data_IF_671648441801
#
_entry.id   IF_671648441801
#
_cell.length_a   1.000
_cell.length_b   1.000
_cell.length_c   1.000
_cell.angle_alpha   90.00
_cell.angle_beta   90.00
_cell.angle_gamma   90.00
#
_symmetry.space_group_name_H-M   'P 1'
#
loop_
_entity.id
_entity.type
_entity.pdbx_description
1 polymer ?
#
# COMPACT_ATOMS: atom_id res chain seq x y z
N UNK A 1 8.83 28.49 12.57
CA UNK A 1 7.96 27.42 12.08
C UNK A 1 8.40 26.40 11.30
N UNK A 2 8.40 25.19 11.16
CA UNK A 2 8.55 23.88 10.26
C UNK A 2 7.71 23.60 9.30
N UNK A 3 8.08 24.05 8.25
CA UNK A 3 6.93 23.57 7.30
C UNK A 3 7.63 22.25 6.53
N UNK A 4 6.22 21.15 6.76
CA UNK A 4 6.16 20.08 5.93
C UNK A 4 5.32 20.02 4.64
N UNK A 5 6.40 19.63 3.56
CA UNK A 5 6.29 19.23 1.96
C UNK A 5 5.48 18.21 1.99
N UNK A 6 4.42 17.66 1.40
CA UNK A 6 4.00 16.81 0.97
C UNK A 6 4.16 16.67 -0.28
N UNK A 7 4.00 15.33 -1.03
CA UNK A 7 3.99 15.15 -2.22
C UNK A 7 3.45 13.33 -2.22
N UNK A 8 2.55 13.60 -3.03
CA UNK A 8 1.28 12.56 -3.63
C UNK A 8 2.38 11.41 -4.45
N UNK A 9 2.81 10.41 -4.27
CA UNK A 9 3.12 8.97 -4.95
C UNK A 9 2.40 8.44 -5.36
N UNK A 10 2.11 7.95 -6.90
CA UNK A 10 1.42 7.48 -7.81
C UNK A 10 1.64 6.13 -7.20
N UNK A 11 1.02 5.17 -7.48
CA UNK A 11 1.27 3.48 -7.38
C UNK A 11 1.49 3.17 -8.62
N UNK A 12 2.90 2.43 -8.38
CA UNK A 12 3.42 1.98 -9.48
C UNK A 12 2.90 0.62 -10.21
N UNK A 13 2.61 0.83 -12.01
CA UNK A 13 1.96 0.21 -12.55
C UNK A 13 2.10 -1.20 -12.35
N UNK A 14 3.03 -1.86 -11.83
CA UNK A 14 2.98 -3.71 -11.84
C UNK A 14 2.48 -3.83 -10.65
N UNK A 15 2.89 -3.26 -9.49
CA UNK A 15 2.01 -3.43 -8.28
C UNK A 15 0.52 -3.30 -8.62
N UNK A 16 0.08 -2.02 -9.06
CA UNK A 16 -1.48 -2.01 -8.83
C UNK A 16 -1.89 -3.27 -10.39
N UNK A 17 -1.40 -3.44 -11.26
CA UNK A 17 -1.93 -5.08 -12.11
C UNK A 17 -1.48 -5.89 -11.24
N UNK A 18 -0.47 -6.26 -10.53
CA UNK A 18 -0.58 -7.26 -9.43
C UNK A 18 -1.73 -7.34 -8.28
N UNK A 19 -2.17 -6.78 -8.25
CA UNK A 19 -3.35 -6.30 -7.09
C UNK A 19 -4.55 -6.24 -7.80
N UNK A 20 -5.01 -6.26 -8.95
CA UNK A 20 -5.80 -6.21 -10.03
C UNK A 20 -6.13 -7.57 -10.28
N UNK A 21 -5.17 -8.20 -10.42
CA UNK A 21 -4.97 -9.99 -10.76
C UNK A 21 -5.38 -10.56 -9.63
N UNK A 22 -5.07 -10.39 -8.49
CA UNK A 22 -4.95 -11.24 -6.87
C UNK A 22 -6.71 -10.88 -6.93
N UNK A 23 -6.98 -9.81 -6.84
CA UNK A 23 -8.49 -9.61 -6.48
C UNK A 23 -9.28 -9.53 -7.09
N UNK A 24 -9.60 -9.93 -9.01
CA UNK A 24 -9.74 -10.72 -10.27
C UNK A 24 -10.14 -12.17 -9.69
N UNK A 25 -9.00 -12.41 -8.89
CA UNK A 25 -9.43 -14.29 -8.60
C UNK A 25 -9.99 -14.38 -7.15
N UNK A 26 -10.06 -13.61 -6.26
CA UNK A 26 -10.80 -13.28 -5.07
C UNK A 26 -12.39 -12.51 -5.37
N UNK A 27 -12.28 -12.06 -6.47
CA UNK A 27 -14.60 -11.69 -6.98
C UNK A 27 -14.25 -10.46 -6.31
N UNK A 28 -13.41 -9.70 -6.55
CA UNK A 28 -13.08 -8.60 -5.99
C UNK A 28 -12.26 -7.27 -6.65
N UNK A 29 -12.58 -6.36 -6.24
CA UNK A 29 -11.41 -4.59 -6.70
C UNK A 29 -11.08 -3.91 -5.79
N UNK A 30 -9.74 -3.66 -5.93
CA UNK A 30 -8.84 -3.22 -4.78
C UNK A 30 -9.32 -1.74 -4.85
N UNK A 31 -9.12 -1.00 -3.92
CA UNK A 31 -9.50 0.65 -4.04
C UNK A 31 -7.86 1.34 -3.50
N UNK A 32 -7.39 1.96 -4.32
CA UNK A 32 -5.89 2.18 -4.09
C UNK A 32 -6.06 3.71 -4.09
N UNK A 33 -5.58 4.05 -2.71
CA UNK A 33 -5.12 5.78 -1.93
C UNK A 33 -3.66 6.11 -2.27
N UNK A 34 -3.38 6.92 -3.02
CA UNK A 34 -1.97 6.89 -3.11
C UNK A 34 -1.40 7.38 -1.68
N UNK A 35 0.05 6.55 -1.42
CA UNK A 35 0.28 7.70 -0.41
C UNK A 35 1.66 8.92 -0.95
N UNK A 36 2.24 8.86 -0.16
CA UNK A 36 2.96 10.33 -0.08
C UNK A 36 4.05 10.33 0.50
N UNK A 37 5.15 10.93 0.03
CA UNK A 37 6.50 11.92 0.61
C UNK A 37 6.39 12.95 1.50
N UNK A 38 6.86 12.74 2.61
CA UNK A 38 6.99 14.15 3.34
C UNK A 38 8.33 14.27 3.74
N UNK A 39 8.63 16.03 3.28
CA UNK A 39 9.79 16.39 4.07
C UNK A 39 10.13 17.41 4.76
N UNK A 40 10.66 17.52 5.52
CA UNK A 40 10.78 18.79 6.39
C UNK A 40 11.55 19.85 6.02
N UNK A 41 11.06 20.72 5.73
CA UNK A 41 11.54 22.10 5.70
C UNK A 41 13.00 22.43 5.93
N UNK A 42 14.11 22.74 5.28
CA UNK A 42 15.67 22.82 5.48
C UNK A 42 16.16 21.89 6.65
N UNK A 43 15.77 20.71 6.22
CA UNK A 43 16.32 19.12 7.00
C UNK A 43 16.62 18.22 5.64
N UNK A 44 17.18 17.30 6.09
CA UNK A 44 17.33 15.79 5.64
C UNK A 44 16.50 15.11 5.67
N UNK A 45 15.42 14.92 6.57
CA UNK A 45 14.65 14.60 7.56
C UNK A 45 13.27 14.06 5.96
N UNK A 46 13.16 12.92 5.90
CA UNK A 46 12.05 12.40 4.99
C UNK A 46 11.33 11.14 5.72
N UNK A 47 10.19 11.01 5.17
CA UNK A 47 9.26 9.80 5.51
C UNK A 47 8.23 9.63 4.52
N UNK A 48 8.07 8.39 4.63
CA UNK A 48 7.67 7.66 3.12
C UNK A 48 6.13 7.54 3.41
N UNK A 49 4.70 7.51 3.10
CA UNK A 49 3.57 6.96 3.87
C UNK A 49 3.65 5.84 2.46
N UNK A 50 3.25 5.19 2.79
CA UNK A 50 2.32 3.79 2.00
C UNK A 50 1.52 4.17 1.74
N UNK A 51 1.37 3.65 0.45
CA UNK A 51 -0.20 3.27 -0.13
C UNK A 51 -1.14 2.29 0.38
N UNK A 52 -2.33 2.70 0.36
CA UNK A 52 -3.34 2.06 1.42
C UNK A 52 -4.04 1.39 0.21
N UNK A 53 -4.28 -0.02 0.64
CA UNK A 53 -5.41 -0.44 -0.23
C UNK A 53 -6.16 -0.92 0.44
N UNK A 54 -7.66 -0.74 0.09
CA UNK A 54 -8.85 -1.41 0.66
C UNK A 54 -9.40 -2.70 -0.62
N UNK A 55 -9.38 -3.93 0.24
CA UNK A 55 -9.87 -5.27 -0.40
C UNK A 55 -10.79 -5.09 0.58
N UNK A 56 -12.27 -5.66 0.52
CA UNK A 56 -13.10 -6.18 1.39
C UNK A 56 -13.31 -5.71 2.65
N UNK A 57 -13.24 -4.24 2.59
CA UNK A 57 -13.22 -3.66 3.50
C UNK A 57 -12.29 -3.86 4.75
N UNK A 58 -10.81 -4.39 4.05
CA UNK A 58 -9.56 -4.84 4.91
C UNK A 58 -8.57 -3.44 4.37
N UNK A 59 -7.58 -3.12 5.08
CA UNK A 59 -6.91 -2.34 4.73
C UNK A 59 -5.71 -2.87 4.89
N UNK A 60 -5.16 -2.51 3.55
CA UNK A 60 -3.61 -2.90 3.65
C UNK A 60 -2.38 -1.68 3.20
N UNK A 61 -1.41 -1.85 3.61
CA UNK A 61 -0.23 -1.17 3.03
C UNK A 61 0.87 -1.36 2.49
N UNK A 62 1.05 -1.02 1.43
CA UNK A 62 2.31 -1.39 0.78
C UNK A 62 2.94 -0.14 0.28
N UNK A 63 4.53 -0.75 -0.25
CA UNK A 63 5.16 0.71 -0.89
C UNK A 63 5.67 -0.03 -2.24
N UNK A 64 5.38 1.54 -3.51
CA UNK A 64 6.30 0.85 -4.35
C UNK A 64 7.55 0.20 -4.63
N UNK A 65 7.66 -1.06 -5.78
CA UNK A 65 8.68 -2.02 -5.97
C UNK A 65 9.05 -3.09 -4.70
N UNK A 66 7.86 -3.21 -3.71
CA UNK A 66 7.97 -3.87 -3.15
C UNK A 66 7.35 -5.16 -3.10
N UNK A 67 7.45 -6.28 -2.72
CA UNK A 67 7.15 -7.92 -2.54
C UNK A 67 6.30 -8.16 -1.99
N UNK A 68 6.17 -7.10 -0.66
CA UNK A 68 5.41 -7.01 0.49
C UNK A 68 4.31 -6.51 0.68
N UNK A 69 3.66 -6.73 1.56
CA UNK A 69 2.15 -5.84 1.86
C UNK A 69 1.89 -6.05 3.54
N UNK A 70 1.68 -4.54 4.17
CA UNK A 70 1.46 -4.85 5.50
C UNK A 70 0.01 -5.03 5.38
N UNK A 71 -0.24 -5.53 6.56
CA UNK A 71 -1.41 -5.96 7.52
C UNK A 71 -1.16 -5.30 8.82
N UNK A 72 -2.66 -5.33 9.36
CA UNK A 72 -2.32 -4.15 10.97
C UNK A 72 -1.54 -2.87 10.86
N UNK A 73 -1.15 -2.17 9.95
CA UNK A 73 -0.81 -1.00 10.40
C UNK A 73 0.80 -1.07 10.56
N UNK A 74 1.70 -1.21 9.65
CA UNK A 74 2.33 -2.29 9.26
C UNK A 74 3.03 -3.23 10.32
N UNK A 75 2.33 -3.56 11.64
CA UNK A 75 2.43 -4.60 12.65
C UNK A 75 3.07 -5.77 12.12
N UNK A 76 2.89 -6.19 11.00
CA UNK A 76 2.75 -7.40 10.19
C UNK A 76 2.68 -7.43 8.78
N UNK A 77 3.53 -8.18 7.95
CA UNK A 77 3.69 -7.95 6.52
C UNK A 77 3.65 -9.34 5.50
N UNK A 78 3.07 -9.54 4.91
CA UNK A 78 3.26 -11.04 3.90
C UNK A 78 4.04 -10.40 2.39
N UNK A 79 4.00 -11.61 2.08
CA UNK A 79 4.39 -11.54 0.50
C UNK A 79 3.37 -10.85 -0.53
N UNK A 80 3.22 -10.13 -1.68
CA UNK A 80 1.97 -10.02 -1.84
C UNK A 80 1.66 -11.54 -2.91
N UNK A 81 2.35 -12.09 -3.45
CA UNK A 81 1.82 -13.48 -3.19
C UNK A 81 0.99 -14.33 -3.01
N UNK A 82 1.44 -14.64 -1.05
CA UNK A 82 0.14 -14.91 -0.48
C UNK A 82 -0.85 -14.21 0.04
N UNK A 83 -1.02 -12.94 -0.65
CA UNK A 83 -2.34 -11.92 -0.46
C UNK A 83 -3.51 -13.05 -0.92
N UNK A 84 -3.86 -13.67 -2.06
CA UNK A 84 -4.68 -14.27 -2.12
C UNK A 84 -5.56 -15.41 -1.75
N UNK A 85 -4.66 -16.04 -0.95
CA UNK A 85 -4.52 -16.61 0.31
C UNK A 85 -5.35 -16.34 1.72
N UNK A 86 -4.27 -15.64 2.00
CA UNK A 86 -5.18 -14.03 2.87
C UNK A 86 -6.59 -14.13 2.91
N UNK A 87 -6.76 -13.15 1.72
CA UNK A 87 -8.29 -12.55 1.40
C UNK A 87 -9.21 -14.18 1.59
N UNK A 88 -9.04 -14.75 0.61
CA UNK A 88 -9.78 -15.58 1.04
C UNK A 88 -10.06 -16.85 2.36
N UNK A 89 -8.63 -16.64 3.24
CA UNK A 89 -9.26 -17.01 4.45
C UNK A 89 -10.09 -16.14 5.12
N UNK A 90 -10.36 -14.80 4.70
CA UNK A 90 -11.11 -13.86 5.60
C UNK A 90 -12.79 -13.96 5.47
N UNK A 91 -13.31 -15.14 4.22
CA UNK A 91 -14.28 -14.51 3.92
C UNK A 91 -15.14 -16.06 4.57
#
# INVERSE_FOLDING_TARGET
MINIIKKEIDVEESLRKRLEIICDFCNTTPTIINGSIRKVDRTNLSYIEPHKIIINNNVFLAFNYSNEIYINNLSRKIKINELENYIKSQN
#
